data_IF_453604742622
#
_entry.id   IF_453604742622
#
_cell.length_a   1.000
_cell.length_b   1.000
_cell.length_c   1.000
_cell.angle_alpha   90.00
_cell.angle_beta   90.00
_cell.angle_gamma   90.00
#
_symmetry.space_group_name_H-M   'P 1'
#
loop_
_entity.id
_entity.type
_entity.pdbx_description
1 polymer ?
#
# COMPACT_ATOMS: atom_id res chain seq x y z
N UNK A 1 -1.61 5.39 12.29
CA UNK A 1 -2.99 5.45 11.15
C UNK A 1 -3.04 6.51 10.20
N UNK A 2 -3.12 5.64 8.95
CA UNK A 2 -3.19 6.58 7.57
C UNK A 2 -4.29 7.47 7.42
N UNK A 3 -4.00 8.58 6.58
CA UNK A 3 -4.98 9.59 6.05
C UNK A 3 -6.76 9.33 6.07
N UNK A 4 -6.29 7.94 5.22
CA UNK A 4 -7.82 7.02 5.12
C UNK A 4 -8.12 6.80 6.14
N UNK A 5 -7.54 5.68 6.94
CA UNK A 5 -7.92 5.08 8.08
C UNK A 5 -8.43 6.21 9.05
N UNK A 6 -7.58 7.74 9.24
CA UNK A 6 -8.29 8.80 9.82
C UNK A 6 -9.91 9.42 9.34
N UNK A 7 -10.18 9.50 7.90
CA UNK A 7 -11.53 10.29 7.53
C UNK A 7 -12.05 9.12 7.69
N UNK A 8 -11.83 7.49 8.05
CA UNK A 8 -12.95 6.81 8.25
C UNK A 8 -13.39 6.79 9.74
N UNK A 9 -12.26 7.18 10.49
CA UNK A 9 -12.74 7.19 11.79
C UNK A 9 -13.38 8.32 12.17
N UNK A 10 -13.13 9.32 11.31
CA UNK A 10 -13.66 10.24 11.94
C UNK A 10 -15.27 10.69 11.14
N UNK A 11 -15.03 9.91 10.21
CA UNK A 11 -16.93 9.49 9.69
C UNK A 11 -17.44 8.90 10.73
N UNK A 12 -16.86 7.96 11.17
CA UNK A 12 -17.41 6.81 12.76
C UNK A 12 -17.88 7.46 14.04
N UNK A 13 -16.38 7.79 14.12
CA UNK A 13 -16.42 8.57 15.61
C UNK A 13 -16.18 10.41 15.47
N UNK A 14 -16.74 10.78 14.79
CA UNK A 14 -16.12 12.00 14.39
C UNK A 14 -16.22 13.27 15.66
N UNK A 15 -16.43 14.34 15.34
CA UNK A 15 -17.21 15.61 15.91
C UNK A 15 -18.86 15.82 15.31
N UNK A 16 -19.80 15.41 16.05
CA UNK A 16 -21.93 15.52 16.17
C UNK A 16 -21.51 16.79 17.02
N UNK A 17 -22.43 18.35 16.27
CA UNK A 17 -23.03 19.31 17.31
C UNK A 17 -21.41 19.54 18.13
N UNK A 18 -20.56 19.97 17.67
CA UNK A 18 -19.55 20.58 18.28
C UNK A 18 -18.46 19.40 19.64
N UNK A 19 -19.56 18.34 19.96
CA UNK A 19 -19.02 17.33 20.78
C UNK A 19 -18.04 16.16 19.93
N UNK A 20 -17.12 15.72 20.26
CA UNK A 20 -16.53 14.51 19.82
C UNK A 20 -17.51 13.66 20.34
N UNK A 21 -17.76 12.68 19.23
CA UNK A 21 -18.41 11.54 19.75
C UNK A 21 -17.79 10.24 20.42
N UNK A 22 -18.04 9.56 21.13
CA UNK A 22 -17.14 8.17 21.92
C UNK A 22 -17.13 7.23 21.17
N UNK A 23 -15.72 6.97 20.58
CA UNK A 23 -15.31 5.85 20.43
C UNK A 23 -15.77 4.58 20.71
N UNK A 24 -16.72 3.69 20.73
CA UNK A 24 -16.73 2.55 21.42
C UNK A 24 -16.33 1.42 21.10
N UNK A 25 -15.31 1.17 20.44
CA UNK A 25 -14.45 0.35 19.78
C UNK A 25 -12.97 0.79 19.51
N UNK A 26 -12.03 0.58 19.80
CA UNK A 26 -10.71 0.48 19.06
C UNK A 26 -10.24 0.14 17.69
N UNK A 27 -9.41 0.96 16.94
CA UNK A 27 -9.37 0.58 15.58
C UNK A 27 -8.47 -0.58 15.46
N UNK A 28 -7.51 -0.96 15.97
CA UNK A 28 -7.53 -2.65 16.06
C UNK A 28 -8.35 -3.56 16.46
N UNK A 29 -9.22 -3.46 16.96
CA UNK A 29 -10.02 -4.08 17.15
C UNK A 29 -11.09 -3.98 16.14
N UNK A 30 -11.56 -2.88 15.57
CA UNK A 30 -12.42 -3.01 14.09
C UNK A 30 -11.92 -4.18 13.31
N UNK A 31 -10.71 -3.53 12.97
CA UNK A 31 -9.42 -4.69 11.88
C UNK A 31 -9.45 -5.75 11.48
N UNK A 32 -10.11 -6.67 12.95
CA UNK A 32 -9.77 -8.04 12.89
C UNK A 32 -11.16 -8.70 12.48
N UNK A 33 -11.32 -9.55 12.16
CA UNK A 33 -12.25 -10.86 11.21
C UNK A 33 -13.60 -10.67 12.23
N UNK A 34 -14.45 -10.73 11.56
CA UNK A 34 -15.69 -11.20 12.33
C UNK A 34 -15.79 -11.96 13.58
N UNK A 35 -15.60 -13.33 12.63
CA UNK A 35 -15.13 -14.28 13.85
C UNK A 35 -14.65 -14.47 14.83
N UNK A 36 -13.24 -13.14 14.97
CA UNK A 36 -12.29 -12.87 16.29
C UNK A 36 -13.06 -11.66 17.04
N UNK A 37 -14.44 -11.25 17.01
CA UNK A 37 -15.13 -10.01 17.52
C UNK A 37 -14.30 -8.65 17.14
N UNK A 38 -14.06 -8.55 15.67
CA UNK A 38 -13.91 -7.42 15.21
C UNK A 38 -14.91 -6.90 14.13
N UNK A 39 -14.81 -5.83 13.06
CA UNK A 39 -16.03 -5.40 12.49
C UNK A 39 -15.26 -6.26 10.94
N UNK A 40 -14.10 -6.75 10.84
CA UNK A 40 -13.42 -6.87 9.51
C UNK A 40 -12.84 -5.72 8.73
N UNK A 41 -13.00 -4.75 9.23
CA UNK A 41 -12.62 -3.80 8.81
C UNK A 41 -11.17 -3.94 8.38
N UNK A 42 -10.33 -3.81 6.94
CA UNK A 42 -8.94 -3.77 5.99
C UNK A 42 -8.07 -2.61 7.22
N UNK A 43 -7.02 -3.18 7.70
CA UNK A 43 -5.62 -2.56 8.09
C UNK A 43 -5.72 -1.95 6.29
N UNK A 44 -5.74 -0.47 6.38
CA UNK A 44 -5.70 0.51 5.50
C UNK A 44 -3.85 0.67 5.16
N UNK A 45 -2.74 -0.18 6.20
CA UNK A 45 -1.36 0.22 6.00
C UNK A 45 -1.33 -0.72 4.94
N UNK A 46 -1.86 -1.96 5.53
CA UNK A 46 -1.45 -3.23 4.87
C UNK A 46 -2.04 -3.22 4.00
N UNK A 47 -3.28 -3.09 3.77
CA UNK A 47 -3.84 -2.95 2.12
C UNK A 47 -3.09 -2.02 1.40
N UNK A 48 -2.90 -0.80 1.63
CA UNK A 48 -1.96 -0.07 0.78
C UNK A 48 -0.42 -0.76 0.07
N UNK A 49 0.23 -1.40 1.47
CA UNK A 49 1.26 -2.13 1.28
C UNK A 49 1.22 -3.26 0.42
N UNK A 50 -0.04 -4.07 0.63
CA UNK A 50 -0.45 -5.01 -0.55
C UNK A 50 -1.08 -4.42 -1.74
N UNK A 51 -1.43 -3.56 -2.33
CA UNK A 51 -1.38 -2.92 -3.24
C UNK A 51 -0.14 -1.85 -4.46
N UNK A 52 0.70 -1.40 -3.54
CA UNK A 52 1.75 -1.72 -3.64
C UNK A 52 2.71 -2.45 -4.30
N UNK A 53 3.10 -3.74 -3.66
CA UNK A 53 3.58 -4.82 -4.04
C UNK A 53 2.54 -5.21 -5.31
N UNK A 54 1.43 -5.60 -5.64
CA UNK A 54 0.66 -5.95 -6.71
C UNK A 54 0.98 -5.58 -7.51
N UNK A 55 1.42 -3.79 -7.76
CA UNK A 55 2.02 -3.08 -8.90
C UNK A 55 3.14 -3.33 -9.28
N UNK A 56 3.93 -3.65 -8.37
CA UNK A 56 5.34 -3.94 -8.56
C UNK A 56 5.15 -5.32 -9.37
N UNK A 57 4.67 -6.25 -8.78
CA UNK A 57 4.17 -7.58 -9.38
C UNK A 57 3.97 -7.67 -10.73
N UNK A 58 2.95 -6.56 -11.43
CA UNK A 58 2.81 -6.61 -12.65
C UNK A 58 3.05 -6.23 -13.70
N UNK A 59 4.74 -5.26 -13.12
CA UNK A 59 5.24 -4.96 -14.05
C UNK A 59 6.43 -6.44 -14.32
N UNK A 60 6.42 -7.42 -13.91
CA UNK A 60 7.37 -8.55 -13.77
C UNK A 60 6.40 -9.28 -14.61
N UNK A 61 4.93 -9.34 -13.77
CA UNK A 61 4.24 -10.79 -14.70
C UNK A 61 3.42 -10.14 -16.39
N UNK A 62 3.73 -8.74 -16.84
CA UNK A 62 3.09 -8.32 -17.65
C UNK A 62 3.89 -7.26 -18.36
N UNK A 63 5.12 -7.58 -18.47
CA UNK A 63 6.06 -6.49 -19.03
C UNK A 63 5.87 -6.01 -20.67
N UNK A 64 4.91 -6.67 -21.29
CA UNK A 64 4.42 -6.24 -22.43
C UNK A 64 3.55 -5.46 -22.30
N UNK A 65 2.79 -4.76 -21.22
CA UNK A 65 1.83 -3.53 -21.05
C UNK A 65 2.68 -2.37 -21.16
N UNK A 66 1.48 -1.64 -21.48
CA UNK A 66 2.25 0.04 -22.12
C UNK A 66 2.49 0.38 -20.58
N UNK A 67 2.08 0.37 -19.64
CA UNK A 67 2.74 0.71 -18.58
C UNK A 67 3.89 0.38 -18.03
N UNK A 68 4.05 -1.10 -17.92
CA UNK A 68 5.45 -1.35 -17.87
C UNK A 68 6.89 -1.43 -19.15
N UNK A 69 6.26 -1.11 -20.31
CA UNK A 69 7.18 -0.70 -21.52
C UNK A 69 7.53 1.18 -21.24
N UNK A 70 6.36 1.72 -20.23
CA UNK A 70 6.85 3.25 -20.75
C UNK A 70 7.53 3.12 -19.40
N UNK A 71 7.31 2.92 -18.49
CA UNK A 71 8.26 2.72 -16.96
C UNK A 71 9.87 2.10 -16.93
N UNK A 72 9.85 0.95 -17.92
CA UNK A 72 10.99 0.62 -18.09
C UNK A 72 12.03 1.64 -19.29
N UNK A 73 11.55 2.58 -19.96
CA UNK A 73 11.64 3.09 -20.85
C UNK A 73 12.43 4.51 -19.75
N UNK A 74 11.53 4.92 -18.93
CA UNK A 74 12.20 5.92 -18.46
C UNK A 74 12.90 5.93 -17.24
N UNK A 75 13.22 4.54 -16.62
CA UNK A 75 13.56 4.32 -15.27
C UNK A 75 14.60 2.83 -15.08
N UNK A 76 14.10 2.55 -15.73
CA UNK A 76 15.22 0.92 -16.33
C UNK A 76 15.67 0.63 -17.70
N UNK A 77 16.12 1.31 -18.37
CA UNK A 77 16.22 1.35 -20.05
C UNK A 77 16.72 0.26 -20.99
N UNK A 78 18.00 0.01 -19.87
CA UNK A 78 19.08 -1.22 -19.91
C UNK A 78 19.21 -2.13 -19.04
N UNK A 79 18.00 -2.25 -17.74
CA UNK A 79 18.03 -3.30 -16.79
C UNK A 79 16.90 -4.03 -16.63
N UNK A 80 16.97 -4.80 -15.93
CA UNK A 80 16.23 -5.70 -15.28
C UNK A 80 15.12 -4.98 -14.05
N UNK A 81 14.42 -5.16 -13.24
CA UNK A 81 13.60 -4.62 -12.64
C UNK A 81 13.98 -5.02 -11.69
N UNK A 82 14.27 -6.44 -11.36
CA UNK A 82 14.70 -7.11 -10.01
C UNK A 82 16.35 -7.04 -9.52
N UNK A 83 17.10 -6.60 -10.86
CA UNK A 83 18.40 -6.48 -10.79
C UNK A 83 19.04 -5.39 -10.23
N UNK A 84 18.45 -4.02 -10.63
CA UNK A 84 18.87 -3.26 -10.80
C UNK A 84 18.58 -2.71 -9.43
N UNK A 85 19.53 -1.55 -8.65
CA UNK A 85 19.33 -0.72 -7.72
C UNK A 85 18.70 0.31 -8.16
N UNK A 86 18.35 0.89 -7.90
CA UNK A 86 17.14 2.24 -8.14
C UNK A 86 17.86 3.62 -7.20
N UNK A 87 17.79 4.76 -7.22
CA UNK A 87 18.29 6.19 -6.66
C UNK A 87 16.34 5.87 -6.24
N UNK A 88 16.86 6.83 -4.23
CA UNK A 88 15.28 6.77 -4.14
C UNK A 88 14.89 8.40 -4.61
N UNK A 89 15.56 8.73 -5.75
CA UNK A 89 14.65 9.94 -6.74
C UNK A 89 13.88 9.28 -7.83
N UNK A 90 12.64 10.75 -7.77
CA UNK A 90 11.86 10.44 -8.70
C UNK A 90 10.43 10.74 -7.28
N UNK A 91 9.33 10.85 -8.90
CA UNK A 91 7.96 11.28 -8.15
C UNK A 91 7.35 10.10 -7.46
N UNK A 92 6.70 10.29 -6.49
CA UNK A 92 6.03 9.25 -5.46
C UNK A 92 5.30 8.17 -6.35
N UNK A 93 4.76 8.25 -7.30
CA UNK A 93 4.24 6.94 -7.92
C UNK A 93 5.75 5.91 -7.78
N UNK A 94 6.65 6.17 -8.53
CA UNK A 94 7.53 5.50 -8.38
C UNK A 94 8.59 4.97 -7.54
N UNK A 95 8.52 6.14 -6.55
CA UNK A 95 8.89 5.63 -5.28
C UNK A 95 7.53 4.10 -4.62
N UNK A 96 6.62 4.10 -4.58
CA UNK A 96 5.38 3.82 -4.35
C UNK A 96 5.71 2.22 -4.70
N UNK A 97 5.96 2.11 -6.69
CA UNK A 97 6.78 1.25 -6.95
C UNK A 97 7.72 -0.10 -6.70
N UNK A 98 8.82 1.20 -6.36
CA UNK A 98 10.03 0.51 -5.19
C UNK A 98 10.18 0.03 -4.29
N UNK A 99 8.94 0.90 -3.47
CA UNK A 99 8.88 0.55 -2.16
C UNK A 99 7.95 -1.17 -1.99
N UNK A 100 6.90 -1.60 -3.08
CA UNK A 100 6.50 -2.37 -3.53
C UNK A 100 7.46 -3.52 -4.52
N UNK A 101 7.94 -3.49 -4.82
CA UNK A 101 9.13 -4.05 -5.42
C UNK A 101 10.23 -4.92 -4.23
N UNK A 102 10.55 -3.62 -3.07
CA UNK A 102 11.56 -3.99 -1.70
C UNK A 102 10.60 -4.81 -0.99
N UNK A 103 9.23 -4.69 -0.79
CA UNK A 103 8.24 -6.18 -0.18
C UNK A 103 8.52 -6.99 -0.93
N UNK A 104 8.36 -7.50 -2.19
CA UNK A 104 8.54 -8.83 -3.05
C UNK A 104 9.70 -9.28 -3.07
N UNK A 105 11.09 -8.31 -3.10
CA UNK A 105 12.51 -9.22 -2.99
C UNK A 105 11.98 -9.50 -1.38
N UNK A 106 11.89 -9.27 -0.25
CA UNK A 106 11.79 -9.85 1.34
C UNK A 106 11.07 -11.00 1.22
N UNK A 107 10.10 -10.80 0.70
CA UNK A 107 9.10 -12.19 0.84
C UNK A 107 9.94 -13.49 -0.51
N UNK A 108 10.11 -12.95 -1.41
CA UNK A 108 10.88 -14.04 -2.23
C UNK A 108 12.15 -14.65 -2.03
N UNK A 109 13.50 -13.82 -1.36
CA UNK A 109 14.37 -14.05 -1.00
C UNK A 109 14.61 -13.89 0.74
N UNK A 110 13.78 -14.00 1.49
CA UNK A 110 13.96 -14.41 2.52
C UNK A 110 14.73 -13.13 3.73
N UNK A 111 15.19 -12.34 2.97
CA UNK A 111 16.63 -11.13 3.74
C UNK A 111 15.30 -9.92 4.08
#
# INVERSE_FOLDING_TARGET
MTGVSNICRQYLWGVENGKKTMAWMSWDKMTLPKSMGGMGFRDMRAFNQALLAKQAWRLLDTPKSLCARLLKAKYFPSGHLLDTVFPNSGYAVWKGVLYGLELLKKELYGV
#
